data_IF_179917948526
#
_entry.id   IF_179917948526
#
_cell.length_a   1.000
_cell.length_b   1.000
_cell.length_c   1.000
_cell.angle_alpha   90.00
_cell.angle_beta   90.00
_cell.angle_gamma   90.00
#
_symmetry.space_group_name_H-M   'P 1'
#
loop_
_entity.id
_entity.type
_entity.pdbx_description
1 polymer ?
#
# COMPACT_ATOMS: atom_id res chain seq x y z
N UNK A 1 10.12 11.29 -0.08
CA UNK A 1 9.80 9.62 0.62
C UNK A 1 10.96 8.99 -0.28
N UNK A 2 11.61 8.30 0.42
CA UNK A 2 12.55 7.51 0.16
C UNK A 2 12.29 6.12 -0.59
N UNK A 3 11.01 6.22 -1.65
CA UNK A 3 10.59 4.82 -1.55
C UNK A 3 11.65 4.03 -2.60
N UNK A 4 12.62 4.23 -3.57
CA UNK A 4 13.46 3.37 -3.43
C UNK A 4 14.88 2.05 -2.45
N UNK A 5 14.00 2.98 -1.28
CA UNK A 5 15.13 2.20 -0.22
C UNK A 5 13.72 1.88 0.35
N UNK A 6 12.75 2.05 0.15
CA UNK A 6 11.25 1.16 0.38
C UNK A 6 11.31 -0.18 0.25
N UNK A 7 11.57 0.17 -1.20
CA UNK A 7 11.55 -0.72 -2.41
C UNK A 7 12.06 -1.99 -2.08
N UNK A 8 13.59 -1.85 -2.17
CA UNK A 8 14.77 -2.91 -1.45
C UNK A 8 13.73 -3.18 -0.30
N UNK A 9 14.17 -2.78 0.49
CA UNK A 9 13.66 -3.28 2.25
C UNK A 9 12.32 -4.34 2.01
N UNK A 10 11.27 -4.08 1.27
CA UNK A 10 9.78 -4.31 1.01
C UNK A 10 10.65 -5.82 0.72
N UNK A 11 11.44 -5.97 -0.59
CA UNK A 11 11.93 -7.13 -1.03
C UNK A 11 12.68 -8.18 -0.06
N UNK A 12 13.61 -6.76 0.19
CA UNK A 12 14.00 -8.39 1.52
C UNK A 12 13.72 -8.73 2.55
N UNK A 13 12.63 -8.08 3.34
CA UNK A 13 11.48 -8.15 4.63
C UNK A 13 10.68 -9.50 3.77
N UNK A 14 10.27 -9.55 2.78
CA UNK A 14 9.76 -10.97 2.41
C UNK A 14 9.92 -12.09 1.70
N UNK A 15 11.41 -11.90 1.41
CA UNK A 15 12.17 -13.07 1.41
C UNK A 15 12.70 -13.66 2.19
N UNK A 16 13.29 -13.10 3.60
CA UNK A 16 13.50 -13.14 4.81
C UNK A 16 12.58 -13.71 5.47
N UNK A 17 11.25 -13.48 5.45
CA UNK A 17 9.96 -14.64 5.79
C UNK A 17 9.55 -16.00 5.40
N UNK A 18 9.92 -15.49 3.91
CA UNK A 18 9.56 -16.72 3.22
C UNK A 18 10.80 -18.40 3.68
N UNK A 19 11.72 -17.51 3.88
CA UNK A 19 13.21 -18.21 3.99
C UNK A 19 12.46 -18.63 5.62
N UNK A 20 12.41 -18.30 6.38
CA UNK A 20 12.39 -18.40 7.48
C UNK A 20 10.89 -19.17 8.27
N UNK A 21 10.10 -19.50 6.96
CA UNK A 21 8.92 -20.22 7.27
C UNK A 21 9.44 -21.38 6.07
N UNK A 22 10.66 -21.97 5.76
CA UNK A 22 10.68 -22.77 4.79
C UNK A 22 9.87 -22.69 3.25
N UNK A 23 9.30 -21.53 3.03
CA UNK A 23 8.65 -21.47 1.83
C UNK A 23 9.23 -21.14 0.54
N UNK A 24 8.38 -22.36 -0.33
CA UNK A 24 9.21 -21.92 -1.69
C UNK A 24 8.40 -22.12 -2.73
N UNK A 25 8.00 -20.99 -3.01
CA UNK A 25 6.80 -20.17 -4.20
C UNK A 25 7.41 -20.14 -5.38
N UNK A 26 6.68 -20.99 -6.41
CA UNK A 26 7.12 -21.11 -8.20
C UNK A 26 6.89 -19.14 -8.13
N UNK A 27 7.55 -18.56 -8.93
CA UNK A 27 7.02 -17.17 -9.49
C UNK A 27 6.47 -16.32 -9.61
N UNK A 28 4.90 -17.60 -10.27
CA UNK A 28 3.59 -17.11 -10.55
C UNK A 28 2.81 -17.31 -9.13
N UNK A 29 2.71 -18.16 -8.61
CA UNK A 29 2.48 -18.24 -6.84
C UNK A 29 2.57 -17.04 -6.33
N UNK A 30 3.78 -16.52 -5.82
CA UNK A 30 4.56 -15.49 -5.27
C UNK A 30 3.22 -14.18 -5.85
N UNK A 31 3.43 -14.30 -6.92
CA UNK A 31 2.87 -12.64 -7.54
C UNK A 31 1.49 -12.94 -7.07
N UNK A 32 0.38 -14.18 -7.41
CA UNK A 32 -1.01 -14.41 -7.42
C UNK A 32 -0.72 -14.03 -5.19
N UNK A 33 -0.36 -14.51 -4.57
CA UNK A 33 -0.29 -14.36 -3.12
C UNK A 33 -0.53 -13.24 -2.84
N UNK A 34 0.84 -12.35 -3.61
CA UNK A 34 1.13 -10.71 -3.09
C UNK A 34 -0.14 -10.20 -3.67
N UNK A 35 -1.03 -10.18 -4.82
CA UNK A 35 -2.36 -9.57 -4.91
C UNK A 35 -3.34 -10.44 -4.22
N UNK A 36 -3.24 -11.31 -3.65
CA UNK A 36 -4.23 -11.55 -2.80
C UNK A 36 -4.20 -10.95 -1.60
N UNK A 37 -2.61 -10.98 -0.91
CA UNK A 37 -2.73 -9.84 0.34
C UNK A 37 -2.48 -8.94 -0.01
N UNK A 38 -2.47 -8.02 -0.83
CA UNK A 38 -2.54 -7.01 -1.20
C UNK A 38 -3.81 -6.27 -0.57
N UNK A 39 -5.08 -7.27 -1.56
CA UNK A 39 -6.41 -6.72 -1.37
C UNK A 39 -6.83 -7.05 0.16
N UNK A 40 -6.55 -8.01 1.06
CA UNK A 40 -6.87 -8.62 2.30
C UNK A 40 -6.14 -6.98 2.99
N UNK A 41 -5.13 -6.54 2.77
CA UNK A 41 -4.51 -5.52 3.74
C UNK A 41 -5.20 -4.11 3.57
N UNK A 42 -5.69 -4.10 2.23
CA UNK A 42 -6.45 -2.92 1.88
C UNK A 42 -7.49 -3.11 2.59
N UNK A 43 -8.11 -3.97 2.71
CA UNK A 43 -9.91 -4.05 2.86
C UNK A 43 -9.65 -3.94 4.74
N UNK A 44 -9.14 -4.54 5.17
CA UNK A 44 -8.62 -4.35 6.76
C UNK A 44 -7.88 -3.06 6.96
N UNK A 45 -7.11 -1.83 5.97
CA UNK A 45 -7.13 -0.88 6.54
C UNK A 45 -7.78 0.04 6.15
N UNK A 46 -8.88 -0.36 4.83
CA UNK A 46 -9.74 0.43 5.16
C UNK A 46 -10.84 0.78 6.02
N UNK A 47 -11.41 -0.93 6.44
CA UNK A 47 -11.92 -1.13 7.41
C UNK A 47 -11.71 -0.26 8.67
N UNK A 48 -10.45 -0.30 9.22
CA UNK A 48 -9.65 0.39 10.42
C UNK A 48 -9.80 2.02 10.29
N UNK A 49 -9.71 2.72 9.12
CA UNK A 49 -10.13 3.90 9.08
C UNK A 49 -11.30 4.27 9.30
N UNK A 50 -12.60 3.59 9.31
CA UNK A 50 -14.05 3.71 9.57
C UNK A 50 -14.45 4.92 8.51
N UNK A 51 -13.69 5.39 7.45
CA UNK A 51 -14.39 5.95 6.69
C UNK A 51 -15.49 5.23 5.76
N UNK A 52 -15.89 4.41 5.61
CA UNK A 52 -16.60 3.42 5.08
C UNK A 52 -17.69 2.83 5.54
N UNK A 53 -17.88 2.99 7.35
CA UNK A 53 -18.85 2.41 7.94
C UNK A 53 -19.78 3.42 8.34
N UNK A 54 -20.95 2.98 7.96
CA UNK A 54 -22.44 3.46 7.90
C UNK A 54 -22.76 3.37 9.22
N UNK A 55 -22.78 2.69 10.18
CA UNK A 55 -24.05 2.06 11.57
C UNK A 55 -22.31 2.53 12.78
N UNK A 56 -21.20 2.58 12.74
CA UNK A 56 -20.81 2.74 13.89
C UNK A 56 -18.92 4.19 13.52
N UNK A 57 -19.36 4.69 14.20
CA UNK A 57 -17.91 5.69 14.16
C UNK A 57 -16.91 5.13 15.56
N UNK A 58 -16.60 4.06 15.49
CA UNK A 58 -15.34 3.45 16.58
C UNK A 58 -14.34 4.44 16.27
N UNK A 59 -13.94 4.95 17.60
CA UNK A 59 -12.42 5.42 17.76
C UNK A 59 -11.66 5.19 17.15
N UNK A 60 -11.11 5.78 16.12
CA UNK A 60 -9.90 5.38 14.66
C UNK A 60 -8.72 5.34 15.90
N UNK A 61 -7.76 4.04 15.85
CA UNK A 61 -6.66 3.92 16.61
C UNK A 61 -5.39 4.98 15.39
N UNK A 62 -5.17 5.32 15.55
CA UNK A 62 -4.36 6.35 14.41
C UNK A 62 -3.17 5.26 14.15
N UNK A 63 -2.49 5.06 15.25
CA UNK A 63 -0.79 4.43 15.28
C UNK A 63 -1.47 2.45 14.66
N UNK A 64 -2.15 2.27 14.57
CA UNK A 64 -2.48 0.48 14.12
C UNK A 64 -3.50 0.96 12.71
N UNK A 65 -4.07 2.39 12.63
CA UNK A 65 -4.28 2.47 11.07
C UNK A 65 -2.92 3.07 10.29
N UNK A 66 -2.35 3.82 11.06
CA UNK A 66 -0.69 3.46 10.19
C UNK A 66 -0.20 2.78 9.85
N UNK A 67 -0.27 1.55 10.80
CA UNK A 67 1.23 0.33 10.62
C UNK A 67 -0.22 -0.47 9.54
N UNK A 68 -1.27 -0.10 9.63
CA UNK A 68 -2.12 -1.17 8.28
C UNK A 68 -1.76 -0.69 6.98
N UNK A 69 -1.52 0.80 7.02
CA UNK A 69 -1.56 1.96 5.72
C UNK A 69 -0.13 1.10 5.22
N UNK A 70 1.06 1.49 5.96
CA UNK A 70 2.46 0.40 5.89
C UNK A 70 2.21 -0.80 5.37
N UNK A 71 1.40 -1.75 5.62
CA UNK A 71 1.78 -2.83 5.63
C UNK A 71 0.94 -3.02 3.91
N UNK A 72 -0.01 -2.01 3.46
CA UNK A 72 -0.55 -2.34 2.16
C UNK A 72 0.82 -1.63 1.31
N UNK A 73 1.33 -0.55 1.60
CA UNK A 73 2.65 -0.11 0.94
C UNK A 73 3.82 -1.05 0.50
N UNK A 74 4.09 -1.70 1.47
CA UNK A 74 5.18 -2.59 1.24
C UNK A 74 4.69 -3.34 0.01
N UNK A 75 3.50 -4.34 0.09
CA UNK A 75 3.10 -4.77 -0.78
C UNK A 75 2.91 -4.69 -2.28
N UNK A 76 2.39 -2.80 -2.49
CA UNK A 76 2.01 -2.56 -3.57
C UNK A 76 4.15 -2.37 -4.30
N UNK A 77 4.95 -1.87 -3.41
CA UNK A 77 6.13 -1.98 -3.84
C UNK A 77 6.84 -3.62 -3.98
N UNK A 78 6.25 -5.05 -3.69
CA UNK A 78 6.44 -5.97 -3.68
C UNK A 78 6.08 -6.41 -5.16
N UNK A 79 4.35 -5.95 -5.46
CA UNK A 79 4.75 -6.38 -6.71
C UNK A 79 4.82 -5.48 -8.14
N UNK A 80 5.10 -4.16 -7.42
CA UNK A 80 6.51 -3.61 -8.44
C UNK A 80 7.46 -4.59 -9.16
N UNK A 81 8.32 -4.55 -7.58
CA UNK A 81 9.44 -6.06 -7.77
C UNK A 81 8.87 -7.39 -8.36
N UNK A 82 7.96 -7.68 -8.61
CA UNK A 82 7.51 -9.38 -8.70
C UNK A 82 7.35 -9.08 -10.26
N UNK A 83 6.61 -8.10 -10.79
CA UNK A 83 6.18 -7.95 -12.20
C UNK A 83 7.43 -6.88 -12.99
N UNK A 84 8.82 -6.45 -12.27
CA UNK A 84 9.77 -5.96 -13.10
C UNK A 84 9.37 -4.27 -13.44
N UNK A 85 8.29 -3.76 -12.78
CA UNK A 85 7.78 -2.53 -12.24
C UNK A 85 8.40 -1.46 -11.57
N UNK A 86 9.42 -1.77 -11.36
CA UNK A 86 10.37 -0.58 -10.48
C UNK A 86 10.06 0.89 -10.06
N UNK A 87 10.07 0.85 -11.36
CA UNK A 87 10.39 2.45 -11.89
C UNK A 87 9.01 3.56 -12.06
N UNK A 88 7.95 1.98 -11.98
CA UNK A 88 6.61 2.66 -12.10
C UNK A 88 5.84 3.33 -10.62
N UNK A 89 6.58 2.53 -9.62
CA UNK A 89 6.29 2.97 -8.34
C UNK A 89 7.08 4.72 -7.64
N UNK A 90 8.14 4.79 -8.30
CA UNK A 90 9.19 5.65 -7.93
C UNK A 90 8.18 7.11 -8.52
N UNK A 91 8.20 7.75 -7.39
CA UNK A 91 7.12 9.22 -7.13
C UNK A 91 8.32 10.39 -6.96
N UNK A 92 8.41 11.63 -7.07
CA UNK A 92 9.61 12.60 -6.68
C UNK A 92 8.75 13.78 -5.50
N UNK A 93 9.60 14.11 -4.84
CA UNK A 93 8.72 14.57 -4.09
C UNK A 93 7.90 16.08 -4.35
N UNK A 94 7.72 16.76 -5.07
CA UNK A 94 7.44 17.55 -5.68
C UNK A 94 5.84 16.94 -5.98
N UNK A 95 5.92 15.52 -6.66
CA UNK A 95 4.18 14.62 -6.91
C UNK A 95 4.77 14.48 -5.16
N UNK A 96 4.98 14.16 -4.51
CA UNK A 96 4.35 13.54 -3.23
C UNK A 96 3.51 14.64 -2.46
N UNK A 97 4.43 16.38 -2.29
CA UNK A 97 4.15 17.49 -2.37
C UNK A 97 2.62 17.86 -2.79
N UNK A 98 1.93 17.19 -3.72
CA UNK A 98 1.32 18.16 -4.75
C UNK A 98 0.22 16.77 -3.86
N UNK A 99 0.49 15.70 -3.89
CA UNK A 99 -0.86 14.84 -3.30
C UNK A 99 -1.38 14.68 -1.53
N UNK A 100 0.29 14.98 -1.12
CA UNK A 100 -0.65 15.87 0.29
C UNK A 100 -1.41 17.00 0.60
N UNK A 101 -1.11 18.00 -0.36
CA UNK A 101 -1.87 19.11 -0.83
C UNK A 101 -3.20 18.90 -1.39
N UNK A 102 -3.44 17.65 -1.93
CA UNK A 102 -5.05 17.02 -2.89
C UNK A 102 -6.30 17.75 -1.54
N UNK A 103 -7.56 17.71 -2.56
CA UNK A 103 -8.30 17.82 -1.94
C UNK A 103 -8.90 16.73 -1.07
N UNK A 104 -9.39 16.65 0.38
CA UNK A 104 -10.05 15.31 1.37
C UNK A 104 -11.13 14.67 0.04
N UNK A 105 -11.44 13.75 0.09
CA UNK A 105 -12.43 12.75 -0.55
C UNK A 105 -13.80 13.43 0.28
N UNK A 106 -14.75 14.04 -0.42
CA UNK A 106 -16.34 13.47 0.42
C UNK A 106 -16.29 12.37 0.59
N UNK A 107 -17.24 11.82 1.28
CA UNK A 107 -18.05 10.28 1.66
C UNK A 107 -18.55 9.80 0.27
N UNK A 108 -19.11 10.50 -0.69
CA UNK A 108 -19.32 10.08 -1.95
C UNK A 108 -18.34 9.30 -2.32
N UNK A 109 -17.09 10.22 -2.73
CA UNK A 109 -15.73 9.93 -3.39
C UNK A 109 -14.85 9.11 -2.47
N UNK A 110 -14.71 9.06 -1.50
CA UNK A 110 -13.95 8.26 -1.00
C UNK A 110 -14.34 6.68 -0.94
N UNK A 111 -15.52 6.65 -0.96
CA UNK A 111 -16.35 5.39 -1.56
C UNK A 111 -15.84 4.51 -3.26
N UNK A 112 -16.02 5.65 -4.10
CA UNK A 112 -15.52 6.23 -5.50
C UNK A 112 -13.93 5.44 -5.52
N UNK A 113 -13.19 6.31 -4.84
CA UNK A 113 -11.93 5.81 -4.76
C UNK A 113 -11.36 4.66 -4.56
N UNK A 114 -12.08 3.92 -3.39
CA UNK A 114 -12.00 2.72 -2.85
C UNK A 114 -12.00 1.59 -3.85
N UNK A 115 -13.62 1.81 -4.29
CA UNK A 115 -13.56 0.66 -5.58
C UNK A 115 -12.80 0.90 -7.02
N UNK A 116 -12.38 1.86 -7.10
CA UNK A 116 -11.56 2.55 -8.63
C UNK A 116 -9.94 1.99 -8.17
N UNK A 117 -9.40 1.70 -6.56
CA UNK A 117 -7.95 1.55 -6.38
C UNK A 117 -8.54 -0.11 -6.64
N UNK A 118 -9.48 -0.59 -5.83
CA UNK A 118 -9.51 -1.98 -6.30
C UNK A 118 -9.66 -2.69 -7.63
N UNK A 119 -10.98 -2.14 -8.23
CA UNK A 119 -10.87 -2.31 -9.93
C UNK A 119 -9.42 -2.37 -10.44
N UNK A 120 -8.32 -1.11 -10.39
CA UNK A 120 -7.33 -1.38 -10.69
C UNK A 120 -6.69 -2.24 -10.91
N UNK A 121 -6.21 -2.50 -9.59
CA UNK A 121 -5.04 -3.49 -9.24
C UNK A 121 -5.84 -4.61 -9.70
N UNK A 122 -7.00 -5.39 -9.73
CA UNK A 122 -7.64 -6.73 -10.51
C UNK A 122 -7.05 -6.55 -11.87
N UNK A 123 -7.21 -5.71 -12.49
CA UNK A 123 -6.81 -5.00 -13.77
C UNK A 123 -5.71 -5.27 -13.86
N UNK A 124 -4.88 -4.86 -13.12
CA UNK A 124 -3.23 -4.77 -13.56
C UNK A 124 -2.68 -6.24 -13.35
N UNK A 125 -3.64 -7.23 -12.69
CA UNK A 125 -3.07 -8.48 -12.16
C UNK A 125 -3.85 -9.26 -13.87
N UNK A 126 -4.76 -9.33 -14.02
CA UNK A 126 -5.74 -9.88 -15.09
C UNK A 126 -5.73 -9.37 -16.66
N UNK A 127 -5.75 -8.30 -16.68
CA UNK A 127 -5.22 -7.55 -17.53
C UNK A 127 -3.86 -7.23 -18.26
N UNK A 128 -3.30 -6.97 -17.19
CA UNK A 128 -1.58 -7.06 -17.57
C UNK A 128 -1.64 -5.15 -17.52
N UNK A 129 -2.40 -4.64 -17.00
CA UNK A 129 -3.08 -3.04 -17.52
C UNK A 129 -1.45 -2.35 -16.35
N UNK A 130 -0.28 -1.94 -16.82
CA UNK A 130 0.56 -0.97 -15.82
C UNK A 130 0.05 0.47 -15.19
N UNK A 131 -0.74 0.84 -16.39
CA UNK A 131 -1.64 2.04 -16.26
C UNK A 131 -1.94 2.19 -15.27
N UNK A 132 -3.45 1.17 -14.75
CA UNK A 132 -3.87 0.55 -13.75
C UNK A 132 -2.91 0.47 -12.24
N UNK A 133 -2.36 -0.01 -12.77
CA UNK A 133 -1.08 -0.18 -11.28
C UNK A 133 -0.68 0.82 -10.83
N UNK A 134 -0.27 2.30 -11.70
CA UNK A 134 0.49 3.13 -11.47
C UNK A 134 -1.00 4.37 -10.84
N UNK A 135 -1.80 3.82 -11.34
CA UNK A 135 -3.25 5.17 -11.00
C UNK A 135 -3.36 4.51 -9.90
N UNK A 136 -3.87 3.22 -9.35
CA UNK A 136 -4.10 2.48 -8.12
C UNK A 136 -2.96 3.36 -7.47
N UNK A 137 -1.62 2.76 -7.63
CA UNK A 137 -0.32 3.03 -6.43
C UNK A 137 -0.58 4.84 -6.00
N UNK A 138 -1.08 5.41 -6.94
CA UNK A 138 -1.14 7.06 -7.03
C UNK A 138 -2.62 7.63 -6.21
N UNK A 139 -3.67 7.09 -6.10
CA UNK A 139 -4.28 6.54 -5.49
C UNK A 139 -4.49 6.58 -3.90
N UNK A 140 -3.98 5.36 -3.90
CA UNK A 140 -3.56 4.87 -2.48
C UNK A 140 -2.91 5.65 -1.65
N UNK A 141 -1.43 6.25 -2.25
CA UNK A 141 -0.69 7.44 -1.84
C UNK A 141 -1.79 8.85 -1.38
N UNK A 142 -2.15 8.92 -2.39
CA UNK A 142 -3.50 9.91 -1.88
C UNK A 142 -3.96 9.78 -0.92
N UNK A 143 -4.70 8.66 -0.78
CA UNK A 143 -5.46 8.51 0.16
C UNK A 143 -4.63 8.59 1.51
N UNK A 144 -3.63 7.66 1.54
CA UNK A 144 -2.45 8.12 2.99
C UNK A 144 -2.52 9.23 3.75
N UNK A 145 -1.84 9.79 2.29
CA UNK A 145 -1.26 11.59 2.54
C UNK A 145 -2.10 12.73 2.94
N UNK A 146 -3.46 13.02 2.09
CA UNK A 146 -4.43 13.40 1.61
C UNK A 146 -5.66 13.31 2.93
N UNK A 147 -6.13 12.27 2.75
CA UNK A 147 -7.20 11.85 3.34
C UNK A 147 -7.37 10.80 4.74
N UNK A 148 -6.34 10.43 5.13
CA UNK A 148 -5.74 9.76 6.66
C UNK A 148 -4.83 10.64 7.34
N UNK A 149 -4.33 11.84 6.16
CA UNK A 149 -3.52 12.84 7.07
C UNK A 149 -2.23 12.93 7.45
N UNK A 150 -1.51 11.16 7.12
CA UNK A 150 -0.32 10.98 7.37
C UNK A 150 0.97 11.92 6.98
N UNK A 151 1.94 12.22 7.34
CA UNK A 151 2.99 12.98 7.27
C UNK A 151 3.64 11.48 6.48
N UNK A 152 5.06 12.34 5.55
CA UNK A 152 5.72 11.72 5.03
C UNK A 152 7.24 11.14 6.43
N UNK A 153 7.32 11.54 6.82
CA UNK A 153 7.80 11.18 8.32
C UNK A 153 7.10 10.10 9.49
N UNK A 154 6.14 10.19 8.97
CA UNK A 154 5.43 9.06 10.33
C UNK A 154 5.38 8.02 9.09
N UNK A 155 4.80 7.88 8.07
CA UNK A 155 5.30 6.65 6.90
C UNK A 155 5.95 5.54 7.25
N UNK A 156 7.62 7.03 6.74
CA UNK A 156 8.68 6.14 6.73
C UNK A 156 8.92 5.94 8.19
N UNK A 157 8.64 6.12 9.36
CA UNK A 157 9.42 5.54 10.53
C UNK A 157 8.78 4.36 10.98
N UNK A 158 7.41 4.17 10.83
CA UNK A 158 6.50 3.20 11.10
C UNK A 158 7.08 2.10 9.66
N UNK A 159 7.30 2.63 8.18
CA UNK A 159 7.95 1.42 7.61
C UNK A 159 9.30 0.64 8.16
N UNK A 160 10.19 1.67 8.80
CA UNK A 160 11.42 1.21 9.23
C UNK A 160 11.02 0.62 10.45
N UNK A 161 10.25 1.25 11.28
CA UNK A 161 10.03 0.22 12.72
C UNK A 161 9.44 -1.76 12.30
N UNK A 162 8.80 -1.45 11.28
CA UNK A 162 8.35 -2.53 10.65
C UNK A 162 9.11 -3.70 10.15
N UNK A 163 10.01 -3.17 9.41
CA UNK A 163 11.08 -3.68 9.05
C UNK A 163 12.17 -4.37 10.16
N UNK A 164 12.69 -3.36 10.88
CA UNK A 164 13.71 -3.66 11.82
C UNK A 164 13.07 -4.58 13.04
N UNK A 165 11.84 -4.63 13.34
CA UNK A 165 11.33 -4.97 14.78
C UNK A 165 11.22 -6.44 14.41
N UNK A 166 10.81 -7.42 12.90
CA UNK A 166 11.15 -8.78 12.80
C UNK A 166 12.63 -9.19 12.05
N UNK A 167 13.58 -8.44 12.40
CA UNK A 167 15.02 -8.78 12.01
C UNK A 167 15.42 -9.03 13.94
N UNK A 168 14.76 -9.30 14.72
CA UNK A 168 15.16 -9.09 16.26
C UNK A 168 14.46 -10.81 16.45
#
# INVERSE_FOLDING_TARGET
MEIDKMLRHSVTLFRQNEAKDNLKFLPQVRLQNTYVNLDIRLSKMANESQRFNYHSRSKINRNHLLFSYVDVLKRYLLIANLKNWNQLVLISDDEIDALSHKKQASLDDINKLYLAIKNMLFNSYFDRRQNDFIYSWKLFLKFGLSDLKFSVQEIEQEFNNQVTQKIN
#
